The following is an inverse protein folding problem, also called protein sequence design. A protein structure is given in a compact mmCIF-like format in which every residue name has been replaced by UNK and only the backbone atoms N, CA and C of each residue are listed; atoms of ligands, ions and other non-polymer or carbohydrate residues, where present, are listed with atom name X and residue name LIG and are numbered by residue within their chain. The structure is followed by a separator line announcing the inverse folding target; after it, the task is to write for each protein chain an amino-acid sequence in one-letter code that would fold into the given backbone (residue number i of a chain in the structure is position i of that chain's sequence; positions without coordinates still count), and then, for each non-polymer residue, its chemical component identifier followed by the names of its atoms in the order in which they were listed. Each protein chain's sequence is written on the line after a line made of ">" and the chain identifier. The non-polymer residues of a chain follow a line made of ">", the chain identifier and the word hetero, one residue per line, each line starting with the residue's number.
data_IF_978120898775
#
_entry.id   IF_978120898775
#
_cell.length_a   1.000
_cell.length_b   1.000
_cell.length_c   1.000
_cell.angle_alpha   90.00
_cell.angle_beta   90.00
_cell.angle_gamma   90.00
#
_symmetry.space_group_name_H-M   'P 1'
#
loop_
_entity.id
_entity.type
_entity.pdbx_description
1 polymer ?
#
# COMPACT_ATOMS: atom_id res chain seq x y z
N UNK A 1 -12.15 -0.09 -8.18
CA UNK A 1 -11.97 -1.51 -8.33
C UNK A 1 -12.61 -2.03 -6.58
N UNK A 2 -12.91 -2.78 -6.44
CA UNK A 2 -13.46 -3.68 -5.30
C UNK A 2 -12.67 -4.54 -4.46
N UNK A 3 -12.57 -4.61 -3.34
CA UNK A 3 -11.55 -5.20 -2.60
C UNK A 3 -11.92 -7.13 -3.00
N UNK A 4 -13.32 -7.22 -3.28
CA UNK A 4 -13.62 -8.63 -3.42
C UNK A 4 -13.22 -9.46 -4.64
N UNK A 5 -12.44 -8.64 -5.21
CA UNK A 5 -11.70 -8.85 -6.83
C UNK A 5 -10.29 -8.75 -6.33
N UNK A 6 -9.66 -9.35 -5.69
CA UNK A 6 -7.87 -8.58 -5.79
C UNK A 6 -7.64 -9.00 -7.26
N UNK A 7 -6.33 -7.70 -8.01
CA UNK A 7 -5.79 -8.29 -8.56
C UNK A 7 -4.70 -8.96 -8.34
N UNK A 8 -4.39 -10.10 -9.29
CA UNK A 8 -3.43 -11.56 -9.08
C UNK A 8 -1.94 -10.23 -9.18
N UNK A 9 -0.64 -10.80 -8.50
CA UNK A 9 0.50 -10.41 -8.90
C UNK A 9 1.03 -10.35 -10.21
N UNK A 10 0.49 -11.74 -10.93
CA UNK A 10 0.37 -11.79 -12.68
C UNK A 10 -0.47 -11.29 -13.50
N UNK A 11 -1.11 -10.51 -13.51
CA UNK A 11 -2.14 -9.55 -14.11
C UNK A 11 -1.92 -8.75 -15.10
N UNK A 12 -1.92 -9.19 -16.21
CA UNK A 12 -1.86 -8.56 -17.28
C UNK A 12 -1.68 -7.05 -17.86
N UNK A 13 -2.57 -6.58 -16.38
CA UNK A 13 -3.25 -4.80 -16.70
C UNK A 13 -2.19 -4.15 -16.01
N UNK A 14 -1.39 -4.84 -15.19
CA UNK A 14 -0.34 -4.35 -13.91
C UNK A 14 1.14 -3.81 -14.66
N UNK A 15 1.02 -4.82 -15.93
CA UNK A 15 2.38 -4.87 -16.25
C UNK A 15 3.26 -3.46 -16.95
N UNK A 16 2.27 -2.47 -17.55
CA UNK A 16 2.21 -1.24 -18.04
C UNK A 16 2.31 -0.26 -17.01
N UNK A 17 2.27 -0.39 -15.88
CA UNK A 17 2.67 0.54 -15.04
C UNK A 17 3.95 0.78 -14.53
N UNK A 18 3.85 2.63 -14.96
CA UNK A 18 5.66 3.26 -15.24
C UNK A 18 5.13 3.23 -13.28
N UNK A 19 7.21 3.13 -13.23
CA UNK A 19 7.64 4.22 -12.02
C UNK A 19 6.88 5.36 -11.50
N UNK A 20 6.24 6.34 -12.25
CA UNK A 20 5.43 7.61 -11.69
C UNK A 20 4.65 6.87 -11.46
N UNK A 21 3.55 5.86 -12.17
CA UNK A 21 2.33 5.97 -11.48
C UNK A 21 2.02 5.12 -10.04
N UNK A 22 3.35 4.17 -10.18
CA UNK A 22 3.45 3.26 -8.93
C UNK A 22 3.99 4.39 -7.71
N UNK A 23 4.58 5.41 -7.83
CA UNK A 23 5.07 6.53 -7.44
C UNK A 23 3.74 7.34 -6.86
N UNK A 24 2.72 7.39 -7.46
CA UNK A 24 1.33 8.16 -7.49
C UNK A 24 0.96 7.23 -6.69
N UNK A 25 0.59 6.05 -6.45
CA UNK A 25 -0.24 5.28 -5.87
C UNK A 25 0.14 4.64 -4.57
N UNK A 26 1.71 5.20 -4.01
CA UNK A 26 2.18 5.04 -2.78
C UNK A 26 1.86 6.21 -2.05
N UNK A 27 1.97 7.31 -2.62
CA UNK A 27 1.66 8.63 -2.04
C UNK A 27 -0.03 8.90 -1.82
N UNK A 28 -1.12 8.31 -2.34
CA UNK A 28 -2.54 7.81 -2.39
C UNK A 28 -2.74 6.95 -1.11
N UNK A 29 -1.95 5.81 -1.22
CA UNK A 29 -2.34 5.13 -0.09
C UNK A 29 -1.62 5.55 1.42
N UNK A 30 -0.75 6.27 1.31
CA UNK A 30 0.02 6.69 2.48
C UNK A 30 -0.83 8.15 2.95
N UNK A 31 -1.43 8.67 2.09
CA UNK A 31 -2.37 10.10 2.49
C UNK A 31 -3.76 9.30 2.70
N UNK A 32 -4.64 8.32 2.19
CA UNK A 32 -5.79 7.80 2.21
C UNK A 32 -5.46 6.88 3.87
N UNK A 33 -4.15 6.09 3.75
CA UNK A 33 -4.05 5.43 5.03
C UNK A 33 -3.74 5.75 6.35
N UNK A 34 -3.42 6.93 6.65
CA UNK A 34 -3.08 8.03 7.49
C UNK A 34 -4.59 7.90 8.34
N UNK A 35 -5.75 8.18 7.85
CA UNK A 35 -6.86 8.20 8.92
C UNK A 35 -7.04 6.72 9.86
N UNK A 36 -6.59 5.94 9.05
CA UNK A 36 -6.73 4.22 9.75
C UNK A 36 -5.57 3.96 10.56
N UNK A 37 -4.56 4.93 10.97
CA UNK A 37 -3.73 4.56 11.39
C UNK A 37 -2.43 3.63 10.50
N UNK A 38 -2.23 3.73 8.98
CA UNK A 38 -1.49 3.26 8.08
C UNK A 38 -0.45 4.13 8.26
N UNK A 39 0.69 3.97 8.59
CA UNK A 39 2.04 5.16 8.76
C UNK A 39 3.18 4.46 7.77
N UNK A 40 3.58 5.66 7.11
CA UNK A 40 5.28 5.49 6.79
C UNK A 40 6.36 6.16 7.13
N UNK A 41 6.77 5.69 8.47
CA UNK A 41 8.03 5.97 9.16
C UNK A 41 9.20 6.21 8.25
N UNK A 42 9.89 7.07 8.16
CA UNK A 42 11.47 6.90 7.80
C UNK A 42 12.01 6.24 8.79
N UNK A 43 13.38 4.67 8.83
CA UNK A 43 13.64 4.33 9.86
C UNK A 43 15.00 3.61 9.17
N UNK A 44 15.57 3.32 9.73
CA UNK A 44 17.15 3.04 9.24
C UNK A 44 17.29 1.90 8.81
N UNK A 45 17.97 1.13 7.95
CA UNK A 45 18.13 -0.29 7.71
C UNK A 45 18.61 -1.24 8.34
N UNK A 46 17.50 -2.23 9.17
CA UNK A 46 17.76 -3.05 10.31
C UNK A 46 16.81 -2.45 11.29
N UNK A 47 16.63 -1.09 11.25
CA UNK A 47 15.30 -0.94 12.22
C UNK A 47 14.09 -1.66 12.25
N UNK A 48 13.83 -2.39 13.78
CA UNK A 48 12.64 -2.85 13.18
C UNK A 48 11.25 -1.98 14.35
N UNK A 49 11.78 -1.80 15.14
CA UNK A 49 10.93 -0.57 15.98
C UNK A 49 11.10 0.51 16.27
N UNK A 50 10.28 1.45 15.77
CA UNK A 50 10.23 2.69 15.80
C UNK A 50 9.31 3.57 16.83
N UNK A 51 9.71 4.17 17.85
CA UNK A 51 8.65 5.22 18.84
C UNK A 51 7.96 3.99 19.31
N UNK A 52 8.55 2.96 19.54
CA UNK A 52 7.73 1.64 20.32
C UNK A 52 6.81 1.09 19.52
N UNK A 53 6.66 1.31 17.71
CA UNK A 53 5.68 0.72 16.62
C UNK A 53 6.72 -0.58 16.27
N UNK A 54 6.12 -1.42 16.35
CA UNK A 54 6.93 -2.40 15.10
C UNK A 54 6.63 -1.99 14.04
N UNK A 55 7.88 -1.92 13.07
CA UNK A 55 7.59 -1.80 11.86
C UNK A 55 7.38 -3.46 11.19
N UNK A 56 6.59 -3.11 9.93
CA UNK A 56 6.65 -4.16 8.83
C UNK A 56 7.15 -3.63 7.71
N UNK A 57 8.12 -4.37 7.69
CA UNK A 57 8.82 -3.89 6.08
C UNK A 57 7.91 -4.77 4.97
N UNK A 58 7.57 -4.60 3.86
CA UNK A 58 6.99 -5.30 2.75
C UNK A 58 7.80 -5.67 1.86
N UNK A 59 8.88 -4.87 1.99
CA UNK A 59 9.92 -5.30 1.04
C UNK A 59 9.35 -5.54 -0.81
N UNK A 60 10.10 -6.71 -1.31
CA UNK A 60 10.17 -6.00 -2.97
C UNK A 60 8.51 -6.85 -3.11
N UNK A 61 7.55 -6.30 -2.98
CA UNK A 61 6.13 -6.55 -3.25
C UNK A 61 5.59 -6.07 -4.26
N UNK A 62 4.85 -6.94 -4.76
CA UNK A 62 4.26 -6.64 -6.20
C UNK A 62 3.44 -5.37 -6.33
N UNK A 63 3.18 -5.00 -7.27
CA UNK A 63 2.28 -3.82 -7.40
C UNK A 63 1.12 -3.65 -7.25
N UNK A 64 0.44 -4.95 -7.58
CA UNK A 64 -0.71 -5.16 -6.79
C UNK A 64 -1.04 -5.61 -5.45
N UNK A 65 0.17 -5.89 -4.81
CA UNK A 65 -0.10 -5.42 -3.64
C UNK A 65 -0.65 -4.35 -3.22
N UNK A 66 0.06 -3.13 -3.59
CA UNK A 66 0.24 -1.65 -3.18
C UNK A 66 -1.36 -1.43 -4.10
N UNK A 67 -2.13 -1.77 -4.74
CA UNK A 67 -3.44 -1.40 -5.55
C UNK A 67 -4.47 -1.98 -5.08
N UNK A 68 -4.19 -3.63 -3.97
CA UNK A 68 -5.19 -3.93 -3.26
C UNK A 68 -5.47 -3.56 -1.63
N UNK A 69 -4.61 -2.98 -1.27
CA UNK A 69 -4.57 -2.36 -0.07
C UNK A 69 -5.20 -0.82 -0.79
N UNK A 70 -4.82 -0.07 -0.95
CA UNK A 70 -5.82 1.33 -1.20
C UNK A 70 -7.06 0.47 -1.54
N UNK A 71 -7.38 -0.19 -2.54
CA UNK A 71 -9.11 -0.64 -2.55
C UNK A 71 -9.49 -0.94 -1.02
N UNK A 72 -9.04 -1.95 -0.43
CA UNK A 72 -9.31 -1.89 1.20
C UNK A 72 -9.17 -0.57 2.01
N UNK A 73 -8.50 0.08 1.33
CA UNK A 73 -8.64 1.38 2.57
C UNK A 73 -9.54 2.48 2.24
N UNK A 74 -10.16 2.25 0.98
CA UNK A 74 -11.16 3.31 0.10
C UNK A 74 -12.45 2.28 0.52
N UNK A 75 -12.34 1.39 0.21
CA UNK A 75 -13.79 0.48 0.82
C UNK A 75 -14.18 0.50 2.02
N UNK A 76 -13.16 0.51 2.80
CA UNK A 76 -13.35 0.62 4.29
C UNK A 76 -13.70 1.74 4.88
N UNK A 77 -13.42 2.94 4.13
CA UNK A 77 -13.96 4.02 4.52
C UNK A 77 -15.52 4.08 4.17
N UNK A 78 -16.00 3.70 3.02
CA UNK A 78 -17.38 3.93 2.94
C UNK A 78 -18.15 3.16 3.45
N UNK A 79 -18.30 2.26 4.45
CA UNK A 79 -18.70 1.81 5.51
C UNK A 79 -18.12 2.23 6.50
N UNK A 80 -18.03 3.61 7.23
CA UNK A 80 -17.42 4.02 8.01
C UNK A 80 -18.71 4.87 8.08
#
# INVERSE_FOLDING_TARGET
>A
MNALYPIRPADPAIRHLTSRQIAGLIVELRTEGREFGLLWPSAQPGETVLNGQVLVSLGNVPASTLINLLALVREFRLYR
#
